data_IF_886073804879
#
_entry.id   IF_886073804879
#
_cell.length_a   1.000
_cell.length_b   1.000
_cell.length_c   1.000
_cell.angle_alpha   90.00
_cell.angle_beta   90.00
_cell.angle_gamma   90.00
#
_symmetry.space_group_name_H-M   'P 1'
#
loop_
_entity.id
_entity.type
_entity.pdbx_description
1 polymer ?
#
# COMPACT_ATOMS: atom_id res chain seq x y z
N UNK A 1 72.47 -57.66 11.82
CA UNK A 1 71.77 -56.23 10.11
C UNK A 1 70.46 -56.56 10.19
N UNK A 2 70.31 -55.31 10.19
CA UNK A 2 68.76 -54.46 10.68
C UNK A 2 67.74 -54.69 10.06
N UNK A 3 66.50 -55.25 10.27
CA UNK A 3 65.39 -54.33 10.28
C UNK A 3 64.22 -54.21 11.07
N UNK A 4 64.05 -53.02 11.87
CA UNK A 4 62.82 -52.94 12.98
C UNK A 4 61.62 -52.68 12.22
N UNK A 5 60.37 -52.91 12.53
CA UNK A 5 59.04 -52.71 11.88
C UNK A 5 58.81 -50.76 12.01
N UNK A 6 58.39 -50.21 11.01
CA UNK A 6 57.75 -49.03 11.08
C UNK A 6 56.51 -49.06 10.71
N UNK A 7 55.71 -48.40 12.18
CA UNK A 7 54.17 -47.99 12.43
C UNK A 7 53.67 -47.43 11.06
N UNK A 8 52.83 -47.09 10.62
CA UNK A 8 51.33 -46.35 11.61
C UNK A 8 50.55 -45.38 10.49
N UNK A 9 49.82 -45.10 10.42
CA UNK A 9 49.00 -44.12 10.27
C UNK A 9 49.22 -42.58 9.33
N UNK A 10 48.60 -42.43 8.74
CA UNK A 10 47.89 -41.06 7.80
C UNK A 10 47.47 -41.18 6.55
N UNK A 11 46.06 -40.36 5.99
CA UNK A 11 45.14 -39.96 6.51
C UNK A 11 44.20 -39.43 5.29
N UNK A 12 43.00 -39.61 5.81
CA UNK A 12 42.07 -39.09 4.58
C UNK A 12 42.22 -37.73 4.48
N UNK A 13 42.63 -37.47 2.99
CA UNK A 13 42.70 -35.63 2.90
C UNK A 13 41.23 -35.62 1.38
N UNK A 14 40.83 -34.94 1.86
CA UNK A 14 39.82 -34.13 1.05
C UNK A 14 38.53 -34.12 0.94
N UNK A 15 37.66 -33.77 1.79
CA UNK A 15 36.07 -33.17 1.08
C UNK A 15 35.79 -32.62 2.53
N UNK A 16 36.10 -31.62 3.45
CA UNK A 16 35.29 -30.92 4.29
C UNK A 16 35.59 -29.37 3.05
N UNK A 17 34.57 -28.98 2.23
CA UNK A 17 34.54 -27.73 1.22
C UNK A 17 33.25 -27.41 0.86
N UNK A 18 32.12 -27.12 1.96
CA UNK A 18 30.47 -27.62 1.47
C UNK A 18 30.14 -26.52 2.94
N UNK A 19 30.51 -26.19 3.21
CA UNK A 19 28.93 -26.15 4.53
C UNK A 19 29.32 -24.52 4.76
N UNK A 20 29.53 -23.34 4.17
CA UNK A 20 29.87 -21.94 4.98
C UNK A 20 28.98 -21.16 3.91
N UNK A 21 27.91 -21.22 3.15
CA UNK A 21 26.94 -19.99 2.48
C UNK A 21 25.93 -20.34 2.81
N UNK A 22 25.29 -20.82 3.94
CA UNK A 22 24.01 -20.49 4.15
C UNK A 22 23.72 -19.82 5.62
N UNK A 23 24.86 -18.71 6.07
CA UNK A 23 24.26 -17.51 6.77
C UNK A 23 23.54 -16.59 6.16
N UNK A 24 22.43 -16.87 6.20
CA UNK A 24 21.47 -15.96 6.63
C UNK A 24 21.30 -14.10 6.75
N UNK A 25 21.51 -13.91 5.52
CA UNK A 25 21.09 -11.90 5.46
C UNK A 25 19.67 -11.94 5.83
N UNK A 26 19.44 -11.47 7.10
CA UNK A 26 18.21 -10.80 7.48
C UNK A 26 18.29 -9.64 7.46
N UNK A 27 18.04 -9.07 6.13
CA UNK A 27 18.09 -7.51 5.40
C UNK A 27 17.08 -7.02 6.45
N UNK A 28 17.28 -6.21 7.27
CA UNK A 28 16.24 -4.93 7.91
C UNK A 28 16.33 -4.28 7.23
N UNK A 29 14.61 -3.91 6.56
CA UNK A 29 14.15 -2.77 5.84
C UNK A 29 14.54 -1.85 6.06
N UNK A 30 15.17 -1.00 5.07
CA UNK A 30 15.28 0.32 5.29
C UNK A 30 14.16 1.46 5.46
N UNK A 31 14.47 2.67 6.07
CA UNK A 31 13.25 3.04 6.47
C UNK A 31 11.82 3.45 5.32
N UNK A 32 12.91 3.86 4.55
CA UNK A 32 11.69 4.41 2.91
C UNK A 32 10.80 2.97 2.53
N UNK A 33 11.02 1.79 2.69
CA UNK A 33 10.52 0.78 2.65
C UNK A 33 9.56 0.22 3.58
N UNK A 34 10.12 0.15 4.72
CA UNK A 34 9.30 -0.14 5.88
C UNK A 34 7.79 1.31 6.21
N UNK A 35 8.29 2.24 5.73
CA UNK A 35 7.53 3.67 5.20
C UNK A 35 6.23 3.23 4.39
N UNK A 36 7.33 2.72 3.16
CA UNK A 36 5.80 2.22 2.21
C UNK A 36 5.15 0.93 2.67
N UNK A 37 5.77 0.15 3.32
CA UNK A 37 4.79 -1.18 3.52
C UNK A 37 4.02 -1.00 4.58
N UNK A 38 4.30 -0.19 5.40
CA UNK A 38 3.26 0.50 6.63
C UNK A 38 2.10 0.81 5.72
N UNK A 39 2.40 2.18 5.11
CA UNK A 39 1.48 2.77 4.06
C UNK A 39 0.65 1.74 2.99
N UNK A 40 0.95 0.85 2.65
CA UNK A 40 0.09 0.14 1.75
C UNK A 40 -0.45 -0.86 2.58
N UNK A 41 -0.22 -1.11 3.70
CA UNK A 41 -0.79 -1.91 4.34
C UNK A 41 -1.82 -1.44 4.83
N UNK A 42 -2.16 -0.17 5.92
CA UNK A 42 -2.98 0.54 6.11
C UNK A 42 -4.12 0.46 5.56
N UNK A 43 -3.47 0.65 3.86
CA UNK A 43 -4.40 1.41 2.79
C UNK A 43 -5.38 0.41 2.34
N UNK A 44 -4.29 -0.75 1.97
CA UNK A 44 -5.45 -1.88 2.22
C UNK A 44 -5.93 -2.59 2.53
N UNK A 45 -5.88 -2.61 3.59
CA UNK A 45 -6.62 -3.00 4.85
C UNK A 45 -7.87 -1.84 5.17
N UNK A 46 -7.50 -0.65 4.85
CA UNK A 46 -8.56 0.28 4.88
C UNK A 46 -9.98 0.44 3.60
N UNK A 47 -9.06 -0.05 2.16
CA UNK A 47 -9.60 -0.52 1.36
C UNK A 47 -10.96 -1.77 1.54
N UNK A 48 -10.52 -2.51 2.19
CA UNK A 48 -11.04 -3.83 2.50
C UNK A 48 -12.13 -3.69 3.79
N UNK A 49 -12.16 -2.94 4.08
CA UNK A 49 -12.92 -2.62 5.45
C UNK A 49 -12.27 -2.94 6.84
N UNK A 50 -11.31 -3.17 6.67
CA UNK A 50 -10.47 -3.90 7.97
C UNK A 50 -10.04 -2.99 8.72
N UNK A 51 -10.91 -1.69 8.80
CA UNK A 51 -10.80 -0.08 9.62
C UNK A 51 -10.33 -0.18 10.75
N UNK A 52 -10.28 -1.63 11.66
CA UNK A 52 -9.62 -2.30 12.37
C UNK A 52 -8.56 -2.21 12.58
N UNK A 53 -7.57 -2.93 11.72
CA UNK A 53 -6.48 -2.92 10.99
C UNK A 53 -5.38 -1.53 10.94
N UNK A 54 -6.33 -0.86 9.92
CA UNK A 54 -5.79 0.18 9.66
C UNK A 54 -5.71 0.95 10.58
N UNK A 55 -6.63 1.39 11.54
CA UNK A 55 -6.20 2.14 12.94
C UNK A 55 -5.45 1.56 13.56
N UNK A 56 -4.90 0.73 14.01
CA UNK A 56 -3.74 -0.07 14.66
C UNK A 56 -2.49 0.48 14.15
N UNK A 57 -2.32 1.14 12.76
CA UNK A 57 -1.38 1.19 12.10
C UNK A 57 -1.67 3.25 12.38
N UNK A 58 -2.54 3.47 12.95
CA UNK A 58 -2.73 5.05 13.20
C UNK A 58 -2.03 5.40 14.46
N UNK A 59 -1.00 6.45 14.74
CA UNK A 59 -1.07 7.05 15.84
C UNK A 59 -2.04 7.09 17.06
N UNK A 60 -2.07 6.88 18.47
CA UNK A 60 -2.84 6.74 19.38
C UNK A 60 -4.05 7.68 19.31
N UNK A 61 -3.46 8.72 19.19
CA UNK A 61 -4.01 10.47 19.33
C UNK A 61 -4.85 10.65 17.76
N UNK A 62 -4.31 10.15 16.78
CA UNK A 62 -4.59 10.28 15.80
C UNK A 62 -6.17 9.24 15.45
N UNK A 63 -6.43 8.24 16.34
CA UNK A 63 -7.28 7.01 15.33
C UNK A 63 -8.57 7.35 15.37
N UNK A 64 -9.22 8.35 16.71
CA UNK A 64 -10.53 8.70 16.70
C UNK A 64 -10.96 9.50 15.31
N UNK A 65 -9.69 10.27 15.07
CA UNK A 65 -10.14 11.11 14.07
C UNK A 65 -9.93 10.64 12.60
N UNK A 66 -8.85 9.52 12.62
CA UNK A 66 -9.32 8.71 11.29
C UNK A 66 -10.28 7.74 11.38
N UNK A 67 -10.89 7.42 12.13
CA UNK A 67 -11.70 6.45 12.30
C UNK A 67 -13.66 6.91 12.07
N UNK A 68 -13.45 8.43 12.35
CA UNK A 68 -14.76 9.41 12.20
C UNK A 68 -14.42 9.54 10.52
N UNK A 69 -13.46 9.86 9.80
CA UNK A 69 -13.37 10.42 8.27
C UNK A 69 -13.92 9.41 7.54
N UNK A 70 -13.60 8.16 8.14
CA UNK A 70 -14.12 6.69 7.57
C UNK A 70 -15.15 6.32 7.49
N UNK A 71 -16.31 6.80 8.66
CA UNK A 71 -17.44 6.17 8.70
C UNK A 71 -18.71 5.92 7.83
N UNK A 72 -18.44 6.53 6.69
CA UNK A 72 -19.04 6.44 5.63
C UNK A 72 -18.98 5.63 4.43
N UNK A 73 -17.38 4.96 4.72
CA UNK A 73 -16.52 4.43 3.79
C UNK A 73 -17.37 2.56 4.27
N UNK A 74 -17.50 2.22 3.27
CA UNK A 74 -18.64 0.36 2.87
C UNK A 74 -19.58 0.81 2.89
N UNK A 75 -20.57 1.92 2.98
CA UNK A 75 -21.77 2.39 3.29
C UNK A 75 -22.34 3.31 2.28
N UNK A 76 -21.33 4.48 2.38
CA UNK A 76 -21.48 5.46 1.10
C UNK A 76 -21.02 5.73 0.21
N UNK A 77 -19.81 5.39 0.92
CA UNK A 77 -18.40 5.23 -0.30
C UNK A 77 -17.60 4.08 -0.66
N UNK A 78 -17.66 3.78 -1.93
CA UNK A 78 -16.52 2.67 -2.00
C UNK A 78 -15.49 2.79 -2.22
N UNK A 79 -14.87 2.47 -1.71
CA UNK A 79 -13.24 2.49 -2.00
C UNK A 79 -13.04 1.07 -3.22
N UNK A 80 -12.53 1.62 -4.78
CA UNK A 80 -12.73 0.83 -6.03
C UNK A 80 -10.85 0.48 -5.78
N UNK A 81 -9.96 1.43 -5.99
CA UNK A 81 -8.35 0.90 -5.52
C UNK A 81 -7.59 2.33 -4.85
N UNK A 82 -6.70 1.26 -4.35
CA UNK A 82 -5.82 2.42 -3.99
C UNK A 82 -4.28 2.51 -4.32
N UNK A 83 -3.54 3.24 -4.85
CA UNK A 83 -2.20 3.33 -5.51
C UNK A 83 -1.43 4.10 -4.86
N UNK A 84 0.16 3.91 -4.29
CA UNK A 84 1.23 4.73 -3.75
C UNK A 84 1.72 5.54 -4.71
N UNK A 85 1.02 7.15 -5.20
CA UNK A 85 1.73 7.67 -5.71
C UNK A 85 3.02 8.52 -5.34
N UNK A 86 3.41 8.51 -4.16
CA UNK A 86 4.74 9.16 -4.42
C UNK A 86 4.94 8.78 -2.32
N UNK A 87 6.36 9.13 -2.31
CA UNK A 87 6.99 8.57 -0.92
C UNK A 87 8.00 9.93 -1.26
N UNK A 88 8.07 10.52 -0.12
CA UNK A 88 9.32 10.86 0.82
C UNK A 88 9.36 10.97 1.86
N UNK A 89 11.16 10.85 1.95
CA UNK A 89 11.62 10.89 3.99
C UNK A 89 11.57 12.30 4.21
N UNK A 90 10.88 12.28 5.09
CA UNK A 90 11.45 14.04 6.18
C UNK A 90 12.24 13.91 7.14
N UNK A 91 13.43 12.94 7.00
CA UNK A 91 14.08 12.58 7.93
C UNK A 91 14.41 10.86 8.02
N UNK A 92 15.04 10.13 9.48
CA UNK A 92 14.92 8.75 9.34
C UNK A 92 13.88 8.48 9.91
N UNK A 93 13.44 9.38 10.38
CA UNK A 93 11.51 8.59 11.40
C UNK A 93 10.33 9.40 10.66
N UNK A 94 10.48 9.99 9.81
CA UNK A 94 9.60 10.48 9.25
C UNK A 94 9.44 10.45 7.98
N UNK A 95 7.92 10.51 6.99
CA UNK A 95 7.80 10.39 5.91
C UNK A 95 6.38 11.11 5.51
N UNK A 96 6.00 11.33 4.59
CA UNK A 96 4.93 11.41 3.85
C UNK A 96 4.73 10.67 2.67
N UNK A 97 3.89 10.32 2.48
CA UNK A 97 3.06 9.35 1.39
C UNK A 97 2.00 9.80 0.75
N UNK A 98 1.81 9.46 -0.76
CA UNK A 98 0.80 9.87 -1.89
C UNK A 98 0.58 9.20 -2.42
N UNK A 99 -1.19 9.19 -1.73
CA UNK A 99 -2.34 7.97 -2.05
C UNK A 99 -3.03 8.61 -2.92
N UNK A 100 -3.51 7.90 -3.83
CA UNK A 100 -4.31 7.88 -5.25
C UNK A 100 -5.76 7.02 -4.71
N UNK A 101 -6.82 6.86 -4.23
CA UNK A 101 -7.54 6.78 -4.33
C UNK A 101 -9.19 6.71 -5.05
N UNK A 102 -9.09 6.01 -5.67
CA UNK A 102 -10.34 5.87 -6.67
C UNK A 102 -11.42 5.03 -5.89
N UNK A 103 -12.88 5.88 -5.99
CA UNK A 103 -13.50 5.32 -5.40
C UNK A 103 -15.02 6.18 -5.81
N UNK A 104 -15.79 5.99 -5.17
CA UNK A 104 -17.37 6.10 -5.74
C UNK A 104 -18.55 6.29 -4.72
N UNK A 105 -19.50 6.76 -4.96
CA UNK A 105 -20.94 6.94 -4.59
C UNK A 105 -21.63 6.02 -4.41
N UNK A 106 -21.93 5.02 -3.57
CA UNK A 106 -22.86 3.43 -3.61
C UNK A 106 -24.43 4.15 -4.69
N UNK A 107 -24.73 5.37 -4.56
CA UNK A 107 -25.83 6.34 -5.24
C UNK A 107 -25.52 6.34 -6.77
N UNK A 108 -23.85 6.90 -6.94
CA UNK A 108 -23.49 6.91 -8.14
C UNK A 108 -23.12 5.86 -8.90
N UNK A 109 -22.80 6.25 -10.42
CA UNK A 109 -22.12 5.32 -10.87
C UNK A 109 -20.72 6.35 -12.11
N UNK A 110 -20.33 7.07 -11.09
CA UNK A 110 -19.17 8.07 -11.51
C UNK A 110 -18.09 7.59 -10.60
N UNK A 111 -16.95 6.87 -11.23
CA UNK A 111 -15.48 6.95 -10.36
C UNK A 111 -15.24 7.75 -10.46
N UNK A 112 -14.73 7.97 -9.02
CA UNK A 112 -13.85 9.85 -8.64
C UNK A 112 -12.36 9.01 -8.08
N UNK A 113 -11.55 10.27 -8.36
CA UNK A 113 -9.90 10.06 -7.95
C UNK A 113 -9.80 11.52 -6.85
N UNK A 114 -9.24 10.93 -5.82
CA UNK A 114 -8.92 11.58 -5.15
C UNK A 114 -7.67 11.10 -4.33
N UNK A 115 -6.47 12.30 -4.82
CA UNK A 115 -5.37 12.14 -4.07
C UNK A 115 -5.05 13.02 -2.30
N UNK A 116 -4.58 12.07 -1.61
CA UNK A 116 -4.31 12.27 -0.14
C UNK A 116 -2.59 12.17 0.20
N UNK A 117 -2.23 12.81 0.71
CA UNK A 117 -1.05 13.38 1.52
C UNK A 117 -1.18 13.04 3.03
N UNK A 118 -0.46 11.25 3.46
CA UNK A 118 -0.52 10.75 4.70
C UNK A 118 0.56 10.74 4.99
N UNK A 119 1.17 11.27 6.33
CA UNK A 119 2.26 11.80 7.12
C UNK A 119 2.47 10.61 8.30
N UNK A 120 3.41 10.04 8.22
CA UNK A 120 4.00 9.08 8.77
C UNK A 120 5.07 9.48 9.86
N UNK A 121 4.93 8.74 10.93
CA UNK A 121 5.96 8.78 11.77
C UNK A 121 6.73 7.67 12.73
N UNK A 122 7.73 7.06 13.05
CA UNK A 122 8.32 6.03 13.60
C UNK A 122 8.82 6.56 15.13
N UNK A 123 7.76 6.35 15.71
CA UNK A 123 8.56 6.25 17.20
C UNK A 123 9.30 5.46 18.25
N UNK A 124 10.07 4.67 17.29
CA UNK A 124 10.61 3.14 18.25
C UNK A 124 9.42 2.04 17.76
N UNK A 125 8.26 2.24 17.33
CA UNK A 125 7.21 0.76 17.29
C UNK A 125 7.26 0.46 15.63
N UNK A 126 8.03 1.83 14.60
CA UNK A 126 7.48 1.17 13.50
C UNK A 126 6.48 2.86 12.68
N UNK A 127 6.65 2.41 11.80
CA UNK A 127 5.68 3.87 11.33
C UNK A 127 4.48 4.02 11.30
N UNK A 128 3.79 5.06 11.70
CA UNK A 128 2.24 5.15 12.42
C UNK A 128 1.94 6.50 11.57
N UNK A 129 0.96 6.69 10.92
CA UNK A 129 0.53 7.66 10.50
C UNK A 129 -0.01 8.75 11.81
N UNK A 130 0.30 9.60 11.67
CA UNK A 130 0.08 10.81 12.25
C UNK A 130 -0.63 12.36 11.80
N UNK A 131 -1.16 12.19 10.41
CA UNK A 131 -1.87 13.14 9.95
C UNK A 131 -2.10 12.67 8.55
N UNK A 132 -3.00 13.11 7.62
CA UNK A 132 -4.17 13.06 6.42
C UNK A 132 -4.08 14.10 5.97
N UNK A 133 -4.35 15.24 4.87
CA UNK A 133 -5.14 15.61 4.09
C UNK A 133 -5.18 15.45 2.96
N UNK A 134 -6.34 15.73 2.11
CA UNK A 134 -6.71 15.95 0.79
C UNK A 134 -5.82 17.18 0.24
N UNK A 135 -4.57 16.53 -1.26
CA UNK A 135 -3.91 17.42 -1.85
C UNK A 135 -4.82 18.12 -3.17
N UNK A 136 -5.53 16.98 -3.80
CA UNK A 136 -6.25 17.15 -4.73
C UNK A 136 -7.00 15.75 -5.53
N UNK A 137 -7.89 16.20 -6.50
CA UNK A 137 -8.80 15.70 -7.50
C UNK A 137 -10.12 15.70 -6.61
N UNK A 138 -11.23 14.90 -6.94
CA UNK A 138 -12.71 14.46 -6.55
C UNK A 138 -12.65 15.24 -5.01
N UNK A 139 -13.52 15.71 -4.20
CA UNK A 139 -13.90 16.12 -2.79
C UNK A 139 -15.29 15.06 -2.62
N UNK A 140 -15.52 14.42 -1.26
CA UNK A 140 -16.44 13.57 -0.42
C UNK A 140 -15.44 12.17 -0.34
N UNK A 141 -14.28 12.16 -0.57
CA UNK A 141 -14.00 10.86 -0.16
C UNK A 141 -14.12 10.42 1.17
N UNK A 142 -13.97 11.77 2.28
CA UNK A 142 -14.29 11.65 3.83
C UNK A 142 -15.64 12.31 4.21
N UNK A 143 -16.65 12.07 3.26
CA UNK A 143 -17.63 12.94 3.59
C UNK A 143 -18.00 14.17 3.00
N UNK A 144 -16.98 14.86 2.80
CA UNK A 144 -17.16 16.43 2.65
C UNK A 144 -18.34 16.23 1.28
N UNK A 145 -19.12 17.33 1.40
CA UNK A 145 -20.13 17.90 0.90
C UNK A 145 -20.18 17.99 -0.65
N UNK A 146 -20.20 16.68 -2.01
CA UNK A 146 -19.91 16.94 -3.21
C UNK A 146 -21.22 17.73 -3.40
N UNK A 147 -20.82 19.07 -4.33
CA UNK A 147 -21.95 19.71 -5.43
C UNK A 147 -22.38 17.98 -5.85
N UNK A 148 -23.97 18.69 -6.18
CA UNK A 148 -24.59 17.48 -7.04
C UNK A 148 -23.63 17.53 -8.39
N UNK A 149 -23.50 17.04 -8.83
CA UNK A 149 -23.69 16.52 -10.20
C UNK A 149 -24.74 17.09 -10.74
N UNK A 150 -24.56 18.78 -12.15
CA UNK A 150 -25.22 18.90 -12.45
C UNK A 150 -25.62 17.30 -13.42
N UNK A 151 -26.86 17.20 -13.50
CA UNK A 151 -27.38 15.79 -14.23
C UNK A 151 -27.42 16.89 -15.85
N UNK A 152 -26.62 16.16 -16.22
CA UNK A 152 -26.29 16.95 -17.83
C UNK A 152 -26.65 15.33 -18.49
N UNK A 153 -28.30 15.72 -18.82
CA UNK A 153 -29.21 14.93 -19.11
C UNK A 153 -28.20 14.34 -20.20
N UNK A 154 -28.35 12.92 -20.81
CA UNK A 154 -27.49 11.95 -21.54
C UNK A 154 -28.02 12.64 -23.22
N UNK A 155 -27.17 13.38 -23.87
CA UNK A 155 -27.08 13.43 -25.03
C UNK A 155 -27.52 12.40 -25.67
N UNK A 156 -28.58 12.46 -26.04
CA UNK A 156 -29.27 11.15 -26.83
C UNK A 156 -28.42 10.85 -28.16
N UNK A 157 -27.35 10.29 -27.74
CA UNK A 157 -26.57 9.65 -28.83
C UNK A 157 -27.31 8.88 -29.83
N UNK A 158 -28.07 9.53 -30.79
CA UNK A 158 -29.22 8.42 -31.88
C UNK A 158 -28.21 7.34 -32.29
N UNK A 159 -28.35 5.92 -31.94
CA UNK A 159 -27.89 5.03 -32.98
C UNK A 159 -27.52 4.89 -33.62
N UNK A 160 -26.73 5.76 -34.48
CA UNK A 160 -25.95 5.28 -36.29
C UNK A 160 -25.78 4.00 -36.17
N UNK A 161 -27.20 3.70 -36.46
CA UNK A 161 -26.95 2.19 -37.23
C UNK A 161 -26.34 1.87 -38.09
N UNK A 162 -24.66 1.72 -38.01
CA UNK A 162 -23.62 0.80 -39.04
C UNK A 162 -24.25 -0.26 -39.66
N UNK A 163 -24.70 0.50 -41.25
CA UNK A 163 -25.04 -0.61 -42.67
C UNK A 163 -23.59 -1.59 -42.49
N UNK A 164 -23.91 -3.20 -42.13
CA UNK A 164 -23.18 -4.13 -42.24
C UNK A 164 -23.32 -4.54 -43.53
N UNK A 165 -22.14 -4.15 -44.34
CA UNK A 165 -21.79 -4.34 -45.69
C UNK A 165 -21.33 -5.75 -46.38
N UNK A 166 -22.04 -6.92 -46.04
CA UNK A 166 -20.93 -7.86 -46.22
C UNK A 166 -20.85 -8.41 -47.80
N UNK A 167 -19.03 -8.64 -47.73
CA UNK A 167 -18.60 -8.25 -49.21
C UNK A 167 -19.09 -10.32 -49.61
N UNK A 168 -18.98 -10.28 -50.53
CA UNK A 168 -19.36 -11.54 -51.54
C UNK A 168 -17.96 -12.09 -52.23
#
# INVERSE_FOLDING_TARGET
>A
MHRAPRGWCARFRGAAVSLALFASACLVPQPPERAATTARELNLAARFGRIDVAGSLTAEKERADFLARRAAWGREVRIVDVELAGLEMRGADRAEVQVDYAWMRIDENIVRTTRVAQDFRDAGRGFQLIAERCIGGDRGLFGEPVPAAKATAPAQRRDVQFETKIIR
#
